data_IF_405454187257
#
_entry.id   IF_405454187257
#
_cell.length_a   1.000
_cell.length_b   1.000
_cell.length_c   1.000
_cell.angle_alpha   90.00
_cell.angle_beta   90.00
_cell.angle_gamma   90.00
#
_symmetry.space_group_name_H-M   'P 1'
#
loop_
_entity.id
_entity.type
_entity.pdbx_description
1 polymer ?
#
# COMPACT_ATOMS: atom_id res chain seq x y z
N UNK A 1 -1.75 22.06 -2.83
CA UNK A 1 -1.87 20.86 -2.08
C UNK A 1 -2.23 19.53 -3.06
N UNK A 2 -1.45 19.23 -3.04
CA UNK A 2 -1.66 17.72 -3.85
C UNK A 2 -2.69 17.10 -3.75
N UNK A 3 -4.29 17.36 -3.65
CA UNK A 3 -5.07 16.85 -3.02
C UNK A 3 -5.39 15.44 -3.34
N UNK A 4 -5.16 14.84 -4.71
CA UNK A 4 -4.75 13.54 -5.10
C UNK A 4 -3.76 12.55 -4.57
N UNK A 5 -2.51 13.51 -3.58
CA UNK A 5 -1.85 12.36 -2.86
C UNK A 5 -2.44 12.11 -1.49
N UNK A 6 -3.07 13.24 -0.75
CA UNK A 6 -3.62 13.36 0.44
C UNK A 6 -4.86 12.62 0.27
N UNK A 7 -6.00 12.35 -0.72
CA UNK A 7 -7.12 10.90 -1.01
C UNK A 7 -6.04 9.96 -1.18
N UNK A 8 -5.30 9.88 -1.87
CA UNK A 8 -4.33 8.58 -2.25
C UNK A 8 -3.48 8.21 -0.60
N UNK A 9 -3.50 8.71 -0.08
CA UNK A 9 -3.17 8.82 1.32
C UNK A 9 -4.16 8.40 2.49
N UNK A 10 -5.11 8.94 2.08
CA UNK A 10 -5.96 8.24 3.02
C UNK A 10 -6.66 6.86 2.40
N UNK A 11 -6.72 6.57 1.33
CA UNK A 11 -6.87 5.38 0.66
C UNK A 11 -6.19 4.29 1.61
N UNK A 12 -4.82 4.96 1.35
CA UNK A 12 -3.81 3.82 1.58
C UNK A 12 -4.10 3.67 2.98
N UNK A 13 -4.37 4.48 4.14
CA UNK A 13 -4.58 4.83 5.33
C UNK A 13 -5.67 4.07 5.43
N UNK A 14 -6.49 3.90 5.17
CA UNK A 14 -8.59 2.77 5.26
C UNK A 14 -7.79 1.57 4.91
N UNK A 15 -6.98 1.20 3.94
CA UNK A 15 -6.47 -0.28 3.71
C UNK A 15 -5.90 -0.66 4.26
N UNK A 16 -4.77 0.33 5.30
CA UNK A 16 -3.94 -0.49 5.87
C UNK A 16 -4.79 -0.39 7.80
N UNK A 17 -5.37 -0.06 7.84
CA UNK A 17 -6.45 -0.19 9.11
C UNK A 17 -7.38 -1.28 8.86
N UNK A 18 -8.22 -1.47 7.97
CA UNK A 18 -8.64 -2.44 7.48
C UNK A 18 -8.02 -3.98 7.43
N UNK A 19 -6.79 -3.81 6.57
CA UNK A 19 -5.63 -5.25 6.95
C UNK A 19 -5.44 -5.07 8.49
N UNK A 20 -5.58 -4.34 9.36
CA UNK A 20 -5.13 -4.79 10.99
C UNK A 20 -6.43 -5.82 10.82
N UNK A 21 -7.41 -5.06 10.75
CA UNK A 21 -8.57 -5.62 11.38
C UNK A 21 -8.89 -6.76 10.98
N UNK A 22 -8.03 -7.13 9.83
CA UNK A 22 -8.36 -8.65 8.95
C UNK A 22 -8.66 -8.79 7.52
N UNK A 23 -9.90 -7.22 7.62
CA UNK A 23 -10.45 -7.53 6.43
C UNK A 23 -9.60 -6.71 5.32
N UNK A 24 -10.34 -6.68 4.15
CA UNK A 24 -9.97 -5.94 2.67
C UNK A 24 -10.96 -5.63 2.52
N UNK A 25 -10.16 -3.88 1.92
CA UNK A 25 -11.12 -2.91 1.23
C UNK A 25 -11.00 -2.49 0.11
N UNK A 26 -9.60 -2.76 -0.54
CA UNK A 26 -9.42 -2.25 -1.84
C UNK A 26 -8.49 -3.93 -2.94
N UNK A 27 -7.74 -4.17 -1.59
CA UNK A 27 -6.92 -5.46 -2.07
C UNK A 27 -7.60 -6.32 -3.35
N UNK A 28 -8.99 -6.68 -3.20
CA UNK A 28 -9.57 -7.31 -4.23
C UNK A 28 -10.56 -7.58 -4.61
N UNK A 29 -10.77 -5.83 -4.60
CA UNK A 29 -12.32 -5.28 -5.57
C UNK A 29 -11.69 -5.98 -6.72
N UNK A 30 -11.00 -6.80 -7.56
CA UNK A 30 -10.32 -6.13 -8.83
C UNK A 30 -10.91 -8.04 -9.74
N UNK A 31 -10.42 -9.04 -8.75
CA UNK A 31 -10.79 -10.47 -9.62
C UNK A 31 -9.96 -11.50 -8.99
N UNK A 32 -8.85 -11.09 -7.30
CA UNK A 32 -8.33 -11.98 -7.01
C UNK A 32 -9.14 -13.08 -6.23
N UNK A 33 -9.04 -14.37 -6.41
CA UNK A 33 -9.57 -14.76 -5.22
C UNK A 33 -9.02 -14.83 -4.10
N UNK A 34 -9.10 -14.53 -2.48
CA UNK A 34 -8.85 -14.43 -1.56
C UNK A 34 -8.61 -15.71 -0.91
N UNK A 35 -8.97 -16.86 -1.37
CA UNK A 35 -9.08 -18.44 -1.49
C UNK A 35 -7.12 -18.49 -2.11
N UNK A 36 -6.70 -18.57 -3.04
CA UNK A 36 -5.21 -18.62 -3.41
C UNK A 36 -4.16 -17.97 -2.81
N UNK A 37 -4.73 -16.78 -1.57
CA UNK A 37 -3.58 -16.29 -0.79
C UNK A 37 -3.21 -16.66 0.35
N UNK A 38 -2.11 -17.08 1.13
CA UNK A 38 -2.14 -16.80 2.91
C UNK A 38 -2.40 -15.61 3.15
N UNK A 39 -3.73 -14.84 2.91
CA UNK A 39 -4.06 -13.74 3.38
C UNK A 39 -3.04 -13.23 4.82
N UNK A 40 -3.20 -14.21 5.58
CA UNK A 40 -2.47 -13.97 6.82
C UNK A 40 -0.76 -13.28 6.84
N UNK A 41 -0.45 -13.80 5.92
CA UNK A 41 1.25 -13.40 5.73
C UNK A 41 1.08 -12.22 4.46
N UNK A 42 0.50 -11.95 4.07
CA UNK A 42 0.21 -11.30 3.42
C UNK A 42 -0.11 -9.64 3.89
N UNK A 43 -1.16 -9.91 4.50
CA UNK A 43 -1.65 -8.86 5.13
C UNK A 43 -0.58 -8.40 5.74
N UNK A 44 0.07 -9.62 6.78
CA UNK A 44 1.35 -8.90 7.79
C UNK A 44 2.30 -8.26 7.38
N UNK A 45 2.43 -7.84 5.87
CA UNK A 45 3.07 -7.45 5.26
C UNK A 45 3.06 -5.95 4.57
N UNK A 46 1.52 -6.07 3.76
CA UNK A 46 1.32 -5.15 3.18
C UNK A 46 0.53 -4.02 4.74
N UNK A 47 0.15 -4.62 5.19
CA UNK A 47 -0.18 -3.28 6.40
C UNK A 47 1.28 -2.36 6.83
N UNK A 48 1.72 -3.04 6.53
CA UNK A 48 3.58 -1.99 6.59
C UNK A 48 3.92 -0.94 5.75
N UNK A 49 3.77 -2.01 4.24
CA UNK A 49 3.57 -1.33 3.12
C UNK A 49 2.76 -0.23 2.59
N UNK A 50 1.63 -0.62 3.28
CA UNK A 50 0.17 0.49 2.88
C UNK A 50 0.58 1.54 3.74
N UNK A 51 0.79 1.36 4.99
CA UNK A 51 1.64 2.17 6.09
C UNK A 51 2.53 3.31 5.68
N UNK A 52 3.45 2.93 5.27
CA UNK A 52 4.43 3.61 4.57
C UNK A 52 4.18 4.30 3.29
N UNK A 53 3.46 3.91 2.36
CA UNK A 53 2.68 4.40 1.36
C UNK A 53 2.13 5.59 1.50
N UNK A 54 0.77 5.21 2.64
CA UNK A 54 0.16 6.58 3.24
C UNK A 54 0.97 7.62 4.18
N UNK A 55 2.19 7.43 4.81
CA UNK A 55 2.84 8.31 5.44
C UNK A 55 3.66 9.56 4.16
N UNK A 56 4.19 8.76 3.14
CA UNK A 56 4.67 8.78 2.11
C UNK A 56 3.82 9.75 1.19
N UNK A 57 2.58 9.66 0.85
CA UNK A 57 1.39 10.20 0.08
C UNK A 57 1.20 11.64 0.60
N UNK A 58 1.13 11.29 2.01
CA UNK A 58 0.76 12.53 3.25
C UNK A 58 1.67 13.70 3.14
N UNK A 59 3.16 12.93 3.29
CA UNK A 59 4.25 13.76 2.92
C UNK A 59 4.39 14.86 1.92
N UNK A 60 3.99 14.08 0.53
CA UNK A 60 3.91 14.72 -0.81
C UNK A 60 2.79 15.78 -0.86
N UNK A 61 1.54 15.16 -0.03
CA UNK A 61 0.20 15.47 -0.30
C UNK A 61 0.45 17.30 0.96
N UNK A 62 0.81 17.15 1.81
CA UNK A 62 0.99 18.46 2.42
C UNK A 62 1.94 19.74 1.78
N UNK A 63 2.68 19.41 0.58
CA UNK A 63 3.62 20.14 -0.17
C UNK A 63 4.34 21.25 0.48
N UNK A 64 4.46 20.58 1.76
CA UNK A 64 5.28 21.71 2.77
C UNK A 64 7.11 21.48 2.79
N UNK A 65 7.86 20.64 1.91
CA UNK A 65 8.98 20.43 2.20
C UNK A 65 9.92 20.50 0.46
N UNK A 66 10.88 20.82 0.68
CA UNK A 66 12.07 21.44 -0.33
C UNK A 66 11.53 20.27 -1.58
N UNK A 67 11.73 20.72 -3.02
CA UNK A 67 11.48 19.73 -4.06
C UNK A 67 12.48 18.24 -3.57
N UNK A 68 14.01 18.32 -3.59
CA UNK A 68 14.26 17.29 -3.13
C UNK A 68 14.35 16.33 -2.17
N UNK A 69 12.92 16.50 -0.95
CA UNK A 69 12.19 15.52 0.24
C UNK A 69 11.33 15.10 -0.95
N UNK A 70 10.54 15.57 -1.49
CA UNK A 70 9.47 15.94 -2.47
C UNK A 70 10.12 13.97 -3.29
N UNK A 71 10.76 14.60 -4.16
CA UNK A 71 11.36 13.35 -4.85
C UNK A 71 11.95 11.90 -4.06
N UNK A 72 12.11 12.29 -3.41
CA UNK A 72 12.60 11.55 -2.75
C UNK A 72 11.04 10.78 -1.68
N UNK A 73 10.50 10.99 -1.12
CA UNK A 73 8.93 10.54 -1.00
C UNK A 73 8.64 9.72 -2.11
N UNK A 74 8.32 10.73 -3.87
CA UNK A 74 7.53 9.86 -4.98
C UNK A 74 8.59 8.34 -5.45
N UNK A 75 9.88 8.78 -4.82
CA UNK A 75 10.86 7.60 -5.37
C UNK A 75 10.39 6.23 -4.18
N UNK A 76 10.14 7.00 -3.27
CA UNK A 76 9.83 6.14 -1.81
C UNK A 76 8.75 5.23 -2.14
N UNK A 77 7.68 6.09 -2.50
CA UNK A 77 6.15 5.38 -2.87
C UNK A 77 6.51 4.59 -4.28
N UNK A 78 7.01 4.57 -5.38
CA UNK A 78 7.35 4.19 -6.45
C UNK A 78 7.81 2.37 -6.09
N UNK A 79 8.48 2.75 -5.01
CA UNK A 79 9.56 1.14 -4.54
C UNK A 79 8.05 0.71 -3.94
N UNK A 80 7.70 1.78 -2.64
CA UNK A 80 6.15 0.72 -1.94
C UNK A 80 5.11 0.13 -2.50
N UNK A 81 5.02 0.62 -4.49
CA UNK A 81 4.06 0.11 -5.14
C UNK A 81 4.46 -1.00 -5.98
N UNK A 82 5.83 -0.77 -6.35
CA UNK A 82 6.61 -2.21 -6.59
C UNK A 82 6.72 -3.20 -5.67
N UNK A 83 6.96 -2.64 -4.81
CA UNK A 83 6.75 -3.98 -3.60
C UNK A 83 5.18 -4.76 -3.10
N UNK A 84 4.42 -3.80 -3.43
CA UNK A 84 3.01 -4.05 -3.60
C UNK A 84 2.19 -5.82 -4.74
N UNK A 85 3.19 -5.13 -5.95
CA UNK A 85 3.45 -5.84 -7.09
C UNK A 85 4.00 -6.64 -6.74
N UNK A 86 5.21 -6.99 -6.10
CA UNK A 86 5.64 -8.61 -6.04
C UNK A 86 5.25 -9.33 -4.86
N UNK A 87 4.63 -8.58 -3.64
CA UNK A 87 3.69 -9.21 -2.80
C UNK A 87 2.69 -9.91 -3.37
N UNK A 88 1.77 -9.31 -4.64
CA UNK A 88 0.65 -9.83 -5.19
C UNK A 88 1.30 -11.23 -6.00
N UNK A 89 3.11 -10.86 -6.98
CA UNK A 89 2.89 -11.57 -7.87
C UNK A 89 3.28 -12.68 -7.51
N UNK A 90 4.32 -12.61 -6.28
CA UNK A 90 5.10 -13.53 -6.02
C UNK A 90 4.30 -15.03 -5.32
N UNK A 91 4.78 -16.06 -5.93
CA UNK A 91 4.15 -17.02 -5.51
C UNK A 91 4.50 -18.09 -3.90
N UNK A 92 5.23 -17.23 -3.12
CA UNK A 92 5.55 -17.57 -2.18
C UNK A 92 4.27 -17.14 -0.91
N UNK A 93 3.18 -16.26 -1.52
CA UNK A 93 1.99 -15.84 -0.93
C UNK A 93 0.65 -17.03 -0.85
N UNK A 94 1.01 -17.37 -2.22
CA UNK A 94 -0.01 -17.90 -2.90
C UNK A 94 -0.62 -19.12 -1.73
N UNK A 95 -1.41 -19.59 -1.66
CA UNK A 95 -1.15 -20.94 -0.75
C UNK A 95 -0.59 -21.73 -1.81
N UNK A 96 0.60 -22.40 -1.31
CA UNK A 96 0.63 -24.27 -2.16
C UNK A 96 -0.63 -24.90 -2.53
N UNK A 97 -0.36 -25.23 -3.75
CA UNK A 97 -2.11 -26.36 -3.85
C UNK A 97 -0.77 -27.72 -4.27
#
# INVERSE_FOLDING_TARGET
MDVLFMFMGALCLAEGIDLFTGNDFLMFVGSAKKEDYDLKKVFQVEKWIFLVDAACSFGVGFNRFPDGVETILLVVFGATLAAHVYVFKSKKFRKER
#
